data_IF_527183697345
#
_entry.id   IF_527183697345
#
_cell.length_a   1.000
_cell.length_b   1.000
_cell.length_c   1.000
_cell.angle_alpha   90.00
_cell.angle_beta   90.00
_cell.angle_gamma   90.00
#
_symmetry.space_group_name_H-M   'P 1'
#
loop_
_entity.id
_entity.type
_entity.pdbx_description
1 polymer ?
#
# COMPACT_ATOMS: atom_id res chain seq x y z
N UNK A 1 1.80 -17.74 -21.87
CA UNK A 1 2.79 -17.11 -21.70
C UNK A 1 3.51 -15.90 -21.67
N UNK A 2 3.27 -15.45 -22.72
CA UNK A 2 4.04 -14.22 -22.88
C UNK A 2 3.15 -12.73 -21.67
N UNK A 3 1.51 -13.46 -21.48
CA UNK A 3 0.74 -12.29 -20.98
C UNK A 3 0.85 -12.69 -19.10
N UNK A 4 1.35 -13.68 -18.40
CA UNK A 4 1.65 -13.79 -17.47
C UNK A 4 2.73 -13.01 -17.28
N UNK A 5 3.77 -13.06 -17.69
CA UNK A 5 5.52 -12.58 -17.36
C UNK A 5 5.18 -11.06 -17.36
N UNK A 6 4.72 -10.34 -17.97
CA UNK A 6 4.38 -9.02 -18.12
C UNK A 6 3.53 -8.71 -17.09
N UNK A 7 2.31 -9.39 -16.67
CA UNK A 7 1.55 -9.21 -15.79
C UNK A 7 2.12 -8.95 -14.20
N UNK A 8 3.13 -9.81 -14.22
CA UNK A 8 4.15 -9.89 -12.67
C UNK A 8 4.77 -9.05 -12.74
N UNK A 9 5.60 -8.72 -13.51
CA UNK A 9 6.40 -7.36 -13.69
C UNK A 9 5.95 -6.29 -13.30
N UNK A 10 4.44 -6.19 -13.58
CA UNK A 10 4.07 -4.62 -13.49
C UNK A 10 3.36 -4.64 -11.93
N UNK A 11 2.80 -6.01 -11.52
CA UNK A 11 3.19 -6.22 -9.91
C UNK A 11 3.88 -5.81 -9.31
N UNK A 12 5.07 -5.91 -9.62
CA UNK A 12 6.86 -6.27 -8.84
C UNK A 12 6.80 -4.25 -9.04
N UNK A 13 6.23 -3.51 -9.62
CA UNK A 13 6.77 -2.40 -10.42
C UNK A 13 5.81 -1.39 -9.56
N UNK A 14 4.42 -1.60 -9.14
CA UNK A 14 3.60 -1.10 -8.49
C UNK A 14 3.95 -1.26 -6.86
N UNK A 15 4.19 -2.88 -6.53
CA UNK A 15 4.82 -2.78 -5.06
C UNK A 15 5.52 -2.13 -4.37
N UNK A 16 6.95 -1.91 -5.61
CA UNK A 16 7.98 -0.89 -5.43
C UNK A 16 7.44 0.03 -5.13
N UNK A 17 6.57 1.10 -6.20
CA UNK A 17 6.02 2.47 -6.37
C UNK A 17 5.78 2.51 -4.99
N UNK A 18 4.58 1.51 -4.15
CA UNK A 18 3.50 1.75 -3.27
C UNK A 18 4.53 2.29 -2.20
N UNK A 19 5.62 1.09 -1.73
CA UNK A 19 6.57 1.45 -0.95
C UNK A 19 7.62 2.50 -0.66
N UNK A 20 7.95 3.11 -2.31
CA UNK A 20 8.58 4.31 -2.16
C UNK A 20 7.27 6.17 -1.56
N UNK A 21 6.20 5.76 -2.28
CA UNK A 21 5.68 6.43 -1.73
C UNK A 21 4.87 6.80 -0.22
N UNK A 22 4.73 5.24 0.30
CA UNK A 22 4.57 5.32 1.79
C UNK A 22 5.66 5.88 2.73
N UNK A 23 7.12 5.75 2.07
CA UNK A 23 8.01 5.71 2.98
C UNK A 23 8.34 7.81 2.85
N UNK A 24 7.99 8.15 1.48
CA UNK A 24 8.33 9.53 1.44
C UNK A 24 7.27 10.16 2.03
N UNK A 25 6.04 9.84 2.83
CA UNK A 25 4.66 10.05 3.47
C UNK A 25 5.32 9.88 5.09
N UNK A 26 6.38 9.72 5.03
CA UNK A 26 7.30 9.26 6.66
C UNK A 26 6.68 7.95 7.29
N UNK A 27 6.01 7.23 6.54
CA UNK A 27 5.65 5.56 7.07
C UNK A 27 7.53 4.78 7.47
N UNK A 28 7.47 4.15 8.48
CA UNK A 28 8.69 3.52 8.74
C UNK A 28 8.74 2.40 7.45
N UNK A 29 10.41 1.87 7.20
CA UNK A 29 10.18 1.04 5.74
C UNK A 29 9.96 0.06 6.62
N UNK A 30 10.03 -1.04 7.68
CA UNK A 30 9.61 -1.98 7.15
C UNK A 30 7.62 -1.90 7.32
N UNK A 31 6.93 -0.67 8.18
CA UNK A 31 5.59 -0.70 7.72
C UNK A 31 5.37 -0.40 6.51
N UNK A 32 6.10 0.61 5.40
CA UNK A 32 5.71 0.40 4.27
C UNK A 32 5.70 -0.68 3.25
N UNK A 33 7.10 -1.15 3.66
CA UNK A 33 6.50 -2.87 3.22
C UNK A 33 5.30 -3.29 3.17
N UNK A 34 5.10 -3.84 3.99
CA UNK A 34 3.95 -4.43 4.56
C UNK A 34 2.81 -4.40 3.33
N UNK A 35 2.07 -2.76 4.18
CA UNK A 35 1.21 -2.47 3.67
C UNK A 35 1.03 -1.82 1.42
N UNK A 36 2.67 -2.11 1.31
CA UNK A 36 2.45 -2.02 -0.30
C UNK A 36 2.16 -3.44 -0.75
N UNK A 37 2.33 -4.36 -0.27
CA UNK A 37 2.31 -6.39 -0.37
C UNK A 37 0.49 -6.32 0.22
N UNK A 38 0.04 -5.34 0.63
CA UNK A 38 -1.40 -5.51 0.85
C UNK A 38 -2.13 -4.28 0.06
N UNK A 39 -2.87 -4.94 -1.24
CA UNK A 39 -3.48 -4.01 -2.30
C UNK A 39 -5.08 -3.68 -1.49
N UNK A 40 -5.26 -4.23 -0.27
CA UNK A 40 -6.33 -3.86 -0.13
C UNK A 40 -6.71 -2.75 1.08
N UNK A 41 -5.44 -2.19 1.00
CA UNK A 41 -5.56 -0.44 1.73
C UNK A 41 -5.31 -0.04 0.87
N UNK A 42 -5.93 1.30 1.00
CA UNK A 42 -5.75 2.31 0.19
C UNK A 42 -5.26 3.33 0.72
N UNK A 43 -3.77 3.59 -0.40
CA UNK A 43 -2.54 3.90 0.06
C UNK A 43 -2.60 5.44 0.36
N UNK A 44 -3.46 6.70 -0.71
CA UNK A 44 -3.80 7.42 -0.86
C UNK A 44 -4.23 8.05 0.51
N UNK A 45 -5.53 7.57 1.12
CA UNK A 45 -5.95 7.51 2.26
C UNK A 45 -5.15 7.44 3.48
N UNK A 46 -4.14 6.39 3.66
CA UNK A 46 -3.09 6.25 4.58
C UNK A 46 -1.99 7.52 4.51
N UNK A 47 -1.89 7.78 3.46
CA UNK A 47 -0.71 9.26 3.38
C UNK A 47 -1.48 10.55 3.46
N UNK A 48 -2.59 10.70 3.55
CA UNK A 48 -3.56 12.08 4.06
C UNK A 48 -3.56 12.11 5.51
N UNK A 49 -4.03 11.06 5.97
CA UNK A 49 -3.59 10.92 7.63
C UNK A 49 -2.22 11.36 7.93
N UNK A 50 -1.55 10.35 7.41
CA UNK A 50 0.10 10.84 7.70
C UNK A 50 0.61 12.24 7.79
N UNK A 51 -0.01 12.84 6.46
CA UNK A 51 0.49 14.32 6.19
C UNK A 51 -0.23 15.25 7.11
N UNK A 52 -1.23 14.80 7.78
CA UNK A 52 -2.53 15.61 8.33
C UNK A 52 -1.88 15.41 9.99
N UNK A 53 -0.78 14.89 10.34
CA UNK A 53 0.00 14.30 11.55
C UNK A 53 -0.28 13.57 11.86
N UNK A 54 -1.54 12.39 11.76
CA UNK A 54 -1.81 11.27 12.55
C UNK A 54 -0.60 10.28 12.40
N UNK A 55 0.00 9.53 13.28
CA UNK A 55 1.29 9.01 13.68
C UNK A 55 1.17 7.61 12.52
N UNK A 56 1.95 6.75 11.62
CA UNK A 56 1.85 6.10 10.64
C UNK A 56 1.08 4.63 11.72
N UNK A 57 1.44 3.63 12.46
CA UNK A 57 0.31 2.97 13.67
C UNK A 57 -0.53 3.20 13.67
N UNK A 58 -1.11 4.58 14.19
CA UNK A 58 -2.58 4.77 13.84
C UNK A 58 -3.64 4.83 12.72
N UNK A 59 -2.79 5.73 11.71
CA UNK A 59 -3.15 5.44 10.62
C UNK A 59 -3.79 4.21 10.18
N UNK A 60 -2.78 3.14 10.05
CA UNK A 60 -3.65 1.97 9.87
C UNK A 60 -4.16 1.08 10.87
N UNK A 61 -4.43 1.66 12.00
CA UNK A 61 -5.86 1.26 12.51
C UNK A 61 -7.00 2.02 12.40
N UNK A 62 -6.95 3.19 11.94
CA UNK A 62 -7.90 3.66 11.56
C UNK A 62 -8.56 3.15 10.01
N UNK A 63 -7.78 2.67 9.21
CA UNK A 63 -8.06 2.45 8.08
C UNK A 63 -7.70 1.09 8.14
N UNK A 64 -9.27 -0.02 7.87
CA UNK A 64 -9.16 -0.95 7.82
C UNK A 64 -8.81 -1.32 6.27
N UNK A 65 -8.18 -2.70 5.79
CA UNK A 65 -8.22 -2.85 4.59
C UNK A 65 -9.53 -2.82 3.81
N UNK A 66 -9.91 -2.48 2.81
CA UNK A 66 -10.78 -2.37 2.31
C UNK A 66 -11.47 -3.91 1.97
N UNK A 67 -12.66 -4.50 2.11
CA UNK A 67 -12.79 -5.83 1.90
C UNK A 67 -12.90 -5.94 0.27
N UNK A 68 -11.88 -6.70 -0.29
CA UNK A 68 -11.91 -7.16 -0.98
C UNK A 68 -13.39 -8.08 -1.24
N UNK A 69 -14.43 -7.56 -2.61
CA UNK A 69 -15.31 -8.35 -2.74
C UNK A 69 -15.43 -9.56 -2.86
N UNK A 70 -15.67 -10.94 -2.36
CA UNK A 70 -15.39 -12.21 -3.02
C UNK A 70 -15.69 -12.26 -4.16
N UNK A 71 -14.19 -12.79 -4.74
CA UNK A 71 -14.02 -13.08 -5.79
C UNK A 71 -14.90 -14.10 -6.55
N UNK A 72 -16.31 -13.93 -6.56
CA UNK A 72 -17.71 -15.10 -7.15
C UNK A 72 -17.35 -14.98 -8.56
#
# INVERSE_FOLDING_TARGET
MQTEATRAATVDEVRRWRREQLTRAGFPPPLAAELADDAGYDLHALIELVERGCRPDLAVRILAPLERPDAA
#
